data_IF_662654299147
#
_entry.id   IF_662654299147
#
_cell.length_a   1.000
_cell.length_b   1.000
_cell.length_c   1.000
_cell.angle_alpha   90.00
_cell.angle_beta   90.00
_cell.angle_gamma   90.00
#
_symmetry.space_group_name_H-M   'P 1'
#
loop_
_entity.id
_entity.type
_entity.pdbx_description
1 polymer ?
#
# COMPACT_ATOMS: atom_id res chain seq x y z
N UNK A 1 -27.24 -5.86 -43.19
CA UNK A 1 -27.60 -6.07 -41.71
C UNK A 1 -27.48 -7.32 -40.98
N UNK A 2 -26.22 -7.10 -40.84
CA UNK A 2 -25.63 -8.78 -39.99
C UNK A 2 -24.89 -8.71 -39.17
N UNK A 3 -24.78 -7.65 -38.43
CA UNK A 3 -24.20 -6.80 -37.01
C UNK A 3 -24.89 -7.83 -35.34
N UNK A 4 -25.55 -7.49 -35.88
CA UNK A 4 -26.10 -7.81 -34.12
C UNK A 4 -27.10 -9.11 -33.74
N UNK A 5 -27.06 -9.87 -35.04
CA UNK A 5 -26.99 -11.56 -34.54
C UNK A 5 -25.92 -12.21 -34.32
N UNK A 6 -24.85 -11.27 -34.88
CA UNK A 6 -23.62 -11.99 -34.24
C UNK A 6 -23.02 -11.92 -32.80
N UNK A 7 -23.64 -10.80 -31.86
CA UNK A 7 -23.47 -10.22 -30.59
C UNK A 7 -24.27 -11.12 -29.73
N UNK A 8 -25.46 -11.77 -30.31
CA UNK A 8 -26.07 -12.88 -29.14
C UNK A 8 -25.82 -13.79 -29.38
N UNK A 9 -25.21 -14.32 -29.94
CA UNK A 9 -24.77 -15.94 -30.18
C UNK A 9 -23.35 -15.75 -29.50
N UNK A 10 -22.23 -14.76 -29.39
CA UNK A 10 -21.14 -14.59 -28.66
C UNK A 10 -21.69 -14.48 -27.13
N UNK A 11 -22.45 -13.86 -26.77
CA UNK A 11 -23.18 -14.17 -25.62
C UNK A 11 -22.58 -15.47 -24.21
N UNK A 12 -23.53 -16.38 -25.36
CA UNK A 12 -23.85 -17.74 -24.84
C UNK A 12 -22.69 -18.88 -24.33
N UNK A 13 -21.92 -18.57 -25.67
CA UNK A 13 -20.23 -19.29 -25.98
C UNK A 13 -19.04 -19.46 -25.38
N UNK A 14 -18.80 -18.79 -24.31
CA UNK A 14 -17.71 -17.68 -23.84
C UNK A 14 -17.30 -17.55 -22.56
N UNK A 15 -17.49 -18.73 -21.47
CA UNK A 15 -17.42 -18.09 -20.03
C UNK A 15 -15.98 -17.37 -19.90
N UNK A 16 -14.96 -17.78 -20.46
CA UNK A 16 -13.30 -17.69 -19.94
C UNK A 16 -13.32 -16.29 -20.93
N UNK A 17 -12.62 -15.19 -19.90
CA UNK A 17 -12.47 -13.89 -20.12
C UNK A 17 -10.45 -14.01 -20.53
N UNK A 18 -10.41 -13.84 -21.81
CA UNK A 18 -8.40 -13.51 -22.10
C UNK A 18 -8.38 -12.43 -22.91
N UNK A 19 -7.47 -11.78 -21.91
CA UNK A 19 -7.18 -10.09 -22.48
C UNK A 19 -6.65 -10.05 -23.32
N UNK A 20 -6.73 -10.55 -24.48
CA UNK A 20 -5.77 -9.99 -25.87
C UNK A 20 -6.47 -8.95 -26.52
N UNK A 21 -8.23 -9.13 -26.74
CA UNK A 21 -8.23 -8.89 -28.01
C UNK A 21 -8.92 -7.09 -28.11
N UNK A 22 -9.01 -6.62 -27.06
CA UNK A 22 -9.26 -5.04 -26.49
C UNK A 22 -8.36 -4.05 -27.35
N UNK A 23 -7.23 -4.44 -27.18
CA UNK A 23 -6.06 -3.35 -27.68
C UNK A 23 -5.93 -2.92 -28.86
N UNK A 24 -6.27 -4.09 -29.79
CA UNK A 24 -6.86 -4.07 -31.40
C UNK A 24 -7.83 -3.65 -31.70
N UNK A 25 -8.87 -3.74 -31.14
CA UNK A 25 -10.07 -2.92 -31.30
C UNK A 25 -10.19 -1.35 -31.40
N UNK A 26 -9.52 -0.99 -29.70
CA UNK A 26 -9.18 0.28 -29.75
C UNK A 26 -8.44 1.23 -30.67
N UNK A 27 -7.07 0.08 -31.48
CA UNK A 27 -6.45 0.57 -32.58
C UNK A 27 -7.37 1.34 -33.89
N UNK A 28 -8.11 0.67 -33.93
CA UNK A 28 -9.33 0.55 -35.58
C UNK A 28 -10.30 1.34 -35.02
N UNK A 29 -10.80 1.72 -34.14
CA UNK A 29 -11.98 2.57 -33.81
C UNK A 29 -10.88 4.05 -33.66
N UNK A 30 -10.24 4.44 -33.21
CA UNK A 30 -9.13 5.81 -33.93
C UNK A 30 -8.65 5.47 -34.98
N UNK A 31 -8.56 4.92 -35.68
CA UNK A 31 -8.60 5.42 -37.31
C UNK A 31 -9.92 5.66 -37.70
N UNK A 32 -11.21 5.58 -37.31
CA UNK A 32 -12.41 6.11 -38.13
C UNK A 32 -12.57 7.43 -37.50
N UNK A 33 -12.37 7.99 -36.36
CA UNK A 33 -12.73 9.93 -36.65
C UNK A 33 -13.92 10.18 -35.92
N UNK A 34 -13.91 9.27 -35.01
CA UNK A 34 -15.67 9.47 -34.08
C UNK A 34 -14.92 9.64 -32.33
N UNK A 35 -14.31 10.35 -32.22
CA UNK A 35 -13.79 10.55 -30.65
C UNK A 35 -14.49 10.58 -29.50
N UNK A 36 -15.98 11.52 -29.24
CA UNK A 36 -16.73 11.95 -28.56
C UNK A 36 -17.86 10.94 -27.36
N UNK A 37 -17.56 9.55 -28.46
CA UNK A 37 -18.69 9.06 -27.56
C UNK A 37 -17.77 7.42 -26.90
N UNK A 38 -16.96 7.48 -26.71
CA UNK A 38 -15.69 6.33 -26.05
C UNK A 38 -14.93 6.08 -24.90
N UNK A 39 -15.43 7.52 -24.05
CA UNK A 39 -14.87 7.65 -22.82
C UNK A 39 -16.09 7.43 -21.67
N UNK A 40 -17.60 7.90 -22.22
CA UNK A 40 -18.22 7.76 -21.01
C UNK A 40 -18.65 5.59 -20.76
N UNK A 41 -17.80 5.23 -21.45
CA UNK A 41 -18.42 3.65 -21.36
C UNK A 41 -16.94 2.62 -20.42
N UNK A 42 -16.19 3.73 -20.83
CA UNK A 42 -14.99 2.72 -19.83
C UNK A 42 -14.80 3.70 -18.40
N UNK A 43 -15.35 4.72 -17.96
CA UNK A 43 -15.07 5.58 -16.74
C UNK A 43 -16.69 4.73 -15.79
N UNK A 44 -18.00 4.07 -16.71
CA UNK A 44 -18.46 3.60 -15.91
C UNK A 44 -17.94 1.91 -15.56
N UNK A 45 -17.49 1.38 -16.15
CA UNK A 45 -16.85 -0.02 -16.68
C UNK A 45 -16.16 0.03 -14.84
N UNK A 46 -14.78 1.19 -14.91
CA UNK A 46 -14.17 1.13 -13.54
C UNK A 46 -15.24 1.53 -11.76
N UNK A 47 -15.87 1.87 -11.71
CA UNK A 47 -16.42 2.80 -10.87
C UNK A 47 -16.09 1.48 -10.12
N UNK A 48 -17.20 0.47 -10.83
CA UNK A 48 -17.59 -0.97 -9.64
C UNK A 48 -16.58 -2.00 -9.15
N UNK A 49 -15.45 -1.75 -9.22
CA UNK A 49 -13.98 -2.56 -8.63
C UNK A 49 -13.27 -1.76 -7.67
N UNK A 50 -13.78 -0.78 -7.07
CA UNK A 50 -13.00 0.11 -5.71
C UNK A 50 -13.74 0.21 -4.79
N UNK A 51 -15.58 0.04 -4.95
CA UNK A 51 -16.17 0.17 -3.83
C UNK A 51 -16.29 -1.13 -2.93
N UNK A 52 -15.38 -2.44 -3.27
CA UNK A 52 -15.13 -3.30 -2.13
C UNK A 52 -13.21 -3.36 -1.27
N UNK A 53 -12.55 -2.28 -1.88
CA UNK A 53 -11.48 -2.44 -1.53
C UNK A 53 -11.72 -0.74 -0.04
N UNK A 54 -11.98 -1.55 1.31
CA UNK A 54 -12.06 -1.03 2.66
C UNK A 54 -11.29 -0.09 2.78
N UNK A 55 -11.21 0.40 3.98
CA UNK A 55 -9.97 1.82 4.28
C UNK A 55 -8.70 1.65 3.53
N UNK A 56 -8.17 0.28 3.64
CA UNK A 56 -7.08 0.23 2.55
C UNK A 56 -6.90 0.94 1.02
N UNK A 57 -7.90 0.49 0.56
CA UNK A 57 -8.51 1.13 -0.81
C UNK A 57 -8.35 2.85 -0.91
N UNK A 58 -9.26 2.93 0.00
CA UNK A 58 -9.08 4.90 0.14
C UNK A 58 -7.99 5.59 0.75
N UNK A 59 -7.00 4.85 1.14
CA UNK A 59 -5.84 4.74 1.81
C UNK A 59 -4.79 5.01 0.57
N UNK A 60 -5.22 4.09 -0.49
CA UNK A 60 -4.19 3.63 -1.46
C UNK A 60 -4.57 4.64 -2.59
N UNK A 61 -6.04 5.15 -2.42
CA UNK A 61 -6.35 6.10 -3.71
C UNK A 61 -5.99 7.40 -3.58
N UNK A 62 -5.87 8.18 -2.14
CA UNK A 62 -5.21 9.27 -1.61
C UNK A 62 -3.73 9.08 -1.77
N UNK A 63 -3.31 7.79 -1.78
CA UNK A 63 -1.88 7.38 -1.97
C UNK A 63 -1.70 8.51 -3.32
N UNK A 64 -2.11 7.71 -4.09
CA UNK A 64 -2.44 7.62 -5.77
C UNK A 64 -2.45 9.11 -6.70
N UNK A 65 -3.40 9.51 -5.71
CA UNK A 65 -3.67 11.13 -6.28
C UNK A 65 -2.78 12.36 -5.73
N UNK A 66 -2.10 11.67 -4.89
CA UNK A 66 -0.58 12.83 -4.10
C UNK A 66 1.25 12.63 -5.39
N UNK A 67 0.54 11.47 -6.23
CA UNK A 67 1.61 10.80 -6.84
C UNK A 67 2.20 11.74 -7.95
N UNK A 68 1.28 12.60 -8.68
CA UNK A 68 1.79 13.16 -9.78
C UNK A 68 2.84 14.51 -9.92
N UNK A 69 3.35 15.00 -8.65
CA UNK A 69 4.73 15.77 -8.35
C UNK A 69 5.85 14.84 -7.46
N UNK A 70 6.52 15.01 -8.40
CA UNK A 70 7.89 14.44 -7.50
C UNK A 70 8.19 13.15 -8.28
N UNK A 71 9.10 12.95 -9.40
CA UNK A 71 10.06 12.08 -9.30
C UNK A 71 11.04 11.82 -8.55
N UNK A 72 10.67 11.05 -7.50
CA UNK A 72 11.54 9.95 -6.66
C UNK A 72 10.36 9.26 -5.74
N UNK A 73 10.91 7.84 -5.53
CA UNK A 73 10.25 7.13 -5.16
C UNK A 73 10.59 6.58 -3.67
N UNK A 74 11.28 7.92 -2.43
CA UNK A 74 10.95 7.71 -1.13
C UNK A 74 9.89 7.65 -0.41
N UNK A 75 8.83 8.21 -1.09
CA UNK A 75 7.50 8.42 -0.09
C UNK A 75 6.64 7.53 0.37
N UNK A 76 6.99 6.27 -1.32
CA UNK A 76 6.32 4.85 -1.20
C UNK A 76 6.72 4.51 0.65
N UNK A 77 8.09 4.68 1.13
CA UNK A 77 8.58 3.71 2.17
C UNK A 77 8.04 4.38 3.08
N UNK A 78 8.13 5.82 3.18
CA UNK A 78 7.60 6.81 4.19
C UNK A 78 5.58 5.97 4.24
N UNK A 79 5.25 5.67 3.92
CA UNK A 79 3.85 5.71 3.64
C UNK A 79 3.35 3.91 4.02
N UNK A 80 4.44 3.59 3.78
CA UNK A 80 4.41 1.81 4.28
C UNK A 80 4.80 2.26 6.02
N UNK A 81 5.98 3.04 6.19
CA UNK A 81 6.32 3.45 7.25
C UNK A 81 4.54 3.53 8.23
N UNK A 82 4.56 4.52 7.86
CA UNK A 82 3.40 5.10 8.58
C UNK A 82 2.11 4.22 8.89
N UNK A 83 2.03 3.47 7.85
CA UNK A 83 0.90 2.45 7.79
C UNK A 83 1.03 1.24 8.68
N UNK A 84 2.50 0.76 8.71
CA UNK A 84 2.97 -0.05 9.69
C UNK A 84 2.81 0.32 11.50
N UNK A 85 3.56 1.52 11.32
CA UNK A 85 3.45 2.25 13.04
C UNK A 85 2.06 2.05 13.37
N UNK A 86 0.90 2.65 12.09
CA UNK A 86 -0.39 2.96 12.96
C UNK A 86 -1.01 1.45 13.37
N UNK A 87 -0.67 0.62 12.62
CA UNK A 87 -1.19 -0.52 12.71
C UNK A 87 -0.51 -1.23 13.84
N UNK A 88 1.12 -1.25 14.36
CA UNK A 88 1.18 -1.42 15.64
C UNK A 88 1.04 -0.96 16.69
N UNK A 89 1.18 0.71 16.38
CA UNK A 89 0.12 1.23 17.61
C UNK A 89 -1.39 1.05 18.51
N UNK A 90 -2.42 0.50 17.32
CA UNK A 90 -3.67 0.17 17.32
C UNK A 90 -3.60 -1.47 17.83
N UNK A 91 -2.35 -2.35 17.83
CA UNK A 91 -2.38 -3.50 18.35
C UNK A 91 -1.82 -3.35 19.47
N UNK A 92 -0.97 -2.75 20.08
CA UNK A 92 -0.72 -2.57 21.46
C UNK A 92 -1.27 -1.47 22.36
N UNK A 93 -2.26 -0.84 21.46
CA UNK A 93 -3.20 -0.41 22.18
C UNK A 93 -4.86 -1.06 22.96
N UNK A 94 -4.33 -2.18 22.66
CA UNK A 94 -5.61 -2.93 22.70
C UNK A 94 -4.89 -4.15 23.49
N UNK A 95 -3.80 -4.28 23.65
CA UNK A 95 -3.01 -5.02 24.27
C UNK A 95 -1.62 -4.79 24.38
N UNK A 96 -1.87 -4.07 26.02
CA UNK A 96 -0.80 -3.39 26.57
C UNK A 96 0.02 -4.83 27.17
N UNK A 97 1.26 -3.91 26.81
CA UNK A 97 2.74 -5.19 27.34
C UNK A 97 3.20 -5.19 28.92
N UNK A 98 3.33 -6.23 29.44
CA UNK A 98 3.68 -6.22 30.37
C UNK A 98 5.38 -5.46 30.63
N UNK A 99 5.69 -5.08 31.76
CA UNK A 99 7.01 -4.38 32.02
C UNK A 99 8.04 -6.17 32.56
N UNK A 100 9.14 -5.98 31.63
CA UNK A 100 9.93 -7.25 32.06
C UNK A 100 10.76 -7.82 33.18
N UNK A 101 10.57 -6.46 34.03
CA UNK A 101 10.86 -5.66 35.39
C UNK A 101 10.13 -5.28 36.35
N UNK A 102 10.22 -5.33 37.76
CA UNK A 102 9.29 -4.26 38.75
C UNK A 102 10.18 -3.60 39.07
N UNK A 103 11.33 -3.18 38.12
CA UNK A 103 12.53 -1.57 38.54
C UNK A 103 11.89 -0.55 37.91
N UNK A 104 12.70 0.44 37.66
CA UNK A 104 11.95 1.37 37.23
C UNK A 104 11.78 1.53 35.65
N UNK A 105 10.66 1.74 35.18
CA UNK A 105 10.32 1.86 33.91
C UNK A 105 9.35 2.81 33.58
N UNK A 106 9.34 3.41 32.04
CA UNK A 106 8.60 4.26 31.78
C UNK A 106 7.34 4.36 31.89
N UNK A 107 6.09 5.34 31.73
CA UNK A 107 5.00 5.01 31.47
C UNK A 107 4.77 4.24 29.81
N UNK A 108 4.18 3.70 30.16
CA UNK A 108 3.60 2.65 28.53
C UNK A 108 3.09 3.72 27.75
N UNK A 109 3.74 3.46 26.84
CA UNK A 109 2.79 4.55 25.40
C UNK A 109 2.71 3.72 24.37
N UNK A 110 1.88 3.21 23.50
CA UNK A 110 1.35 2.42 22.51
C UNK A 110 2.18 2.95 21.28
N UNK A 111 2.09 3.82 20.46
CA UNK A 111 2.72 4.46 19.97
C UNK A 111 3.98 4.82 19.53
N UNK A 112 4.31 5.11 20.77
CA UNK A 112 5.98 5.19 20.90
C UNK A 112 6.67 4.10 21.13
N UNK A 113 5.89 3.05 21.81
CA UNK A 113 6.70 1.61 21.89
C UNK A 113 6.45 0.98 20.30
N UNK A 114 5.75 1.69 19.31
CA UNK A 114 5.09 1.00 18.11
C UNK A 114 6.45 1.79 17.00
N UNK A 115 6.54 3.33 17.35
CA UNK A 115 7.80 3.72 16.45
C UNK A 115 9.21 3.12 16.85
N UNK A 116 9.77 2.70 18.19
CA UNK A 116 10.42 2.46 18.72
C UNK A 116 11.24 1.03 17.86
N UNK A 117 9.74 -0.26 18.24
CA UNK A 117 10.05 -1.17 17.23
C UNK A 117 10.37 -1.17 16.00
N UNK A 118 9.96 -0.36 15.12
CA UNK A 118 10.00 0.01 14.10
C UNK A 118 11.16 0.86 13.39
N UNK A 119 11.53 1.78 14.30
CA UNK A 119 12.86 2.19 13.95
C UNK A 119 13.76 1.93 14.32
N UNK A 120 15.06 0.94 14.12
CA UNK A 120 15.45 0.14 14.28
C UNK A 120 17.21 1.04 14.92
N UNK A 121 17.04 2.17 14.57
CA UNK A 121 18.54 3.15 14.85
C UNK A 121 18.54 4.07 15.97
N UNK A 122 16.50 4.13 16.39
CA UNK A 122 16.38 5.29 17.52
C UNK A 122 15.69 4.33 18.88
N UNK A 123 16.10 5.20 19.56
CA UNK A 123 15.62 4.49 21.20
C UNK A 123 14.45 5.69 21.31
N UNK A 124 13.44 5.68 21.56
CA UNK A 124 12.61 6.01 22.64
C UNK A 124 12.08 6.33 23.81
N UNK A 125 12.76 5.55 24.27
CA UNK A 125 12.85 5.16 26.04
C UNK A 125 11.80 4.02 26.11
N UNK A 126 11.38 2.99 24.57
CA UNK A 126 10.47 2.12 25.85
C UNK A 126 10.88 0.70 25.17
N UNK A 127 12.07 0.60 24.19
CA UNK A 127 12.24 -0.64 23.89
C UNK A 127 13.13 -1.30 25.09
N UNK A 128 12.77 -2.52 25.01
CA UNK A 128 13.60 -3.48 26.37
C UNK A 128 12.90 -3.36 27.63
N UNK A 129 11.97 -2.41 28.25
CA UNK A 129 11.24 -2.30 29.19
C UNK A 129 9.68 -2.78 29.31
N UNK A 130 9.40 -3.22 27.98
CA UNK A 130 8.28 -4.21 27.70
C UNK A 130 8.11 -5.61 26.94
N UNK A 131 7.49 -6.68 27.90
CA UNK A 131 7.86 -8.02 27.50
C UNK A 131 6.17 -7.80 26.14
N UNK A 132 6.66 -8.75 25.26
CA UNK A 132 5.69 -9.15 23.64
C UNK A 132 5.65 -10.86 23.75
N UNK A 133 4.20 -10.96 24.31
CA UNK A 133 3.91 -12.33 24.43
C UNK A 133 2.73 -12.65 23.34
N UNK A 134 2.55 -13.99 22.95
CA UNK A 134 1.58 -14.39 22.04
C UNK A 134 1.72 -13.62 20.57
N UNK A 135 0.39 -13.40 20.27
CA UNK A 135 0.25 -12.74 19.00
C UNK A 135 1.00 -11.42 18.83
N UNK A 136 1.25 -10.57 20.16
CA UNK A 136 2.02 -9.36 19.86
C UNK A 136 3.61 -9.66 19.93
N UNK A 137 3.86 -10.67 20.27
CA UNK A 137 5.63 -10.68 19.55
C UNK A 137 6.06 -10.72 18.20
N UNK A 138 4.39 -11.96 17.52
CA UNK A 138 4.94 -11.91 16.24
C UNK A 138 4.95 -10.38 15.37
N UNK A 139 3.64 -9.50 16.04
CA UNK A 139 3.64 -8.48 15.42
C UNK A 139 5.09 -7.27 15.59
N UNK A 140 5.16 -7.42 16.53
CA UNK A 140 6.66 -6.76 17.01
C UNK A 140 7.93 -7.15 16.01
N UNK A 141 8.16 -8.75 16.25
CA UNK A 141 9.40 -8.95 15.55
C UNK A 141 8.85 -8.22 13.37
N UNK A 142 7.78 -8.62 12.60
CA UNK A 142 7.27 -8.05 11.73
C UNK A 142 7.81 -6.77 12.26
N UNK A 143 7.43 -5.86 12.87
CA UNK A 143 7.75 -4.71 13.18
C UNK A 143 9.49 -4.42 12.89
N UNK A 144 10.05 -5.41 13.42
CA UNK A 144 11.38 -5.22 13.54
C UNK A 144 12.19 -5.20 11.91
N UNK A 145 11.39 -6.52 11.40
CA UNK A 145 12.24 -6.86 10.03
C UNK A 145 11.61 -5.56 9.14
N UNK A 146 10.62 -4.86 8.79
CA UNK A 146 9.96 -3.86 8.03
C UNK A 146 10.79 -2.93 8.60
N UNK A 147 10.88 -2.57 10.05
CA UNK A 147 11.97 -1.33 10.15
C UNK A 147 13.33 -1.65 9.06
N UNK A 148 14.38 -2.87 9.12
CA UNK A 148 15.58 -3.15 8.38
C UNK A 148 15.21 -2.99 6.98
N UNK A 149 14.01 -3.85 6.63
CA UNK A 149 13.71 -3.43 5.20
C UNK A 149 13.66 -1.98 4.73
N UNK A 150 12.99 -1.02 5.24
CA UNK A 150 13.03 -0.01 4.90
C UNK A 150 14.32 1.06 5.28
N UNK A 151 14.56 0.96 6.02
CA UNK A 151 16.16 1.62 6.51
C UNK A 151 17.17 1.33 5.34
N UNK A 152 17.30 0.01 5.26
CA UNK A 152 17.84 -0.38 3.77
C UNK A 152 17.72 0.51 2.55
N UNK A 153 16.28 0.34 2.24
CA UNK A 153 16.36 0.80 1.56
C UNK A 153 16.13 2.61 0.73
N UNK A 154 16.35 3.01 1.90
CA UNK A 154 16.08 4.61 2.37
C UNK A 154 18.02 4.87 2.57
N UNK A 155 18.64 3.78 3.07
CA UNK A 155 20.19 4.65 2.88
C UNK A 155 20.48 3.86 1.20
N UNK A 156 20.17 3.16 0.91
CA UNK A 156 20.79 2.47 -0.68
C UNK A 156 20.09 4.00 -1.46
N UNK A 157 18.92 4.61 -1.40
CA UNK A 157 18.35 5.97 -1.97
C UNK A 157 18.93 6.54 -1.86
N UNK A 158 19.68 7.22 -0.74
CA UNK A 158 20.67 8.16 -0.44
C UNK A 158 21.80 8.13 -0.99
N UNK A 159 22.35 7.03 -1.17
CA UNK A 159 23.92 6.76 -1.17
C UNK A 159 23.63 7.27 -2.92
N UNK A 160 22.31 6.68 -3.94
CA UNK A 160 22.08 7.01 -5.02
C UNK A 160 21.94 8.65 -5.51
N UNK A 161 21.86 9.44 -4.28
CA UNK A 161 21.58 10.84 -4.69
C UNK A 161 22.83 11.71 -4.72
N UNK A 162 23.58 11.27 -3.37
CA UNK A 162 25.21 11.60 -3.57
C UNK A 162 25.88 11.42 -4.41
N UNK A 163 25.71 10.03 -4.83
CA UNK A 163 26.63 9.65 -6.21
C UNK A 163 26.36 10.37 -7.14
N UNK A 164 25.29 11.11 -7.58
CA UNK A 164 24.70 12.33 -9.06
C UNK A 164 25.40 13.41 -8.87
N UNK A 165 25.35 14.03 -7.36
CA UNK A 165 25.95 15.11 -7.43
C UNK A 165 27.33 15.46 -7.29
N UNK A 166 28.36 14.16 -6.54
CA UNK A 166 29.95 14.25 -6.59
C UNK A 166 30.32 14.12 -7.98
#
# INVERSE_FOLDING_TARGET
MDGQLRLHWLEQVMPDYAPGPYDQLAAAYRRAGHDERAERVLVARRTRHYAEAGIAGRIWGALRRHTVGFGYRPWLAACWLVLFWVAGGVRFLGNAPTPVDDGQHPAFNAWIFSADTLLPIINLGQDGYWRLDGASQWIGSALVVVGWILATTAAAGAARILERVS
#
